data_IF_436344820935
#
_entry.id   IF_436344820935
#
_cell.length_a   1.000
_cell.length_b   1.000
_cell.length_c   1.000
_cell.angle_alpha   90.00
_cell.angle_beta   90.00
_cell.angle_gamma   90.00
#
_symmetry.space_group_name_H-M   'P 1'
#
loop_
_entity.id
_entity.type
_entity.pdbx_description
1 polymer ?
#
# COMPACT_ATOMS: atom_id res chain seq x y z
N UNK A 1 -12.52 -8.42 -10.99
CA UNK A 1 -11.39 -7.78 -11.22
C UNK A 1 -10.36 -8.85 -10.76
N UNK A 2 -9.30 -8.88 -11.63
CA UNK A 2 -7.81 -10.16 -11.02
C UNK A 2 -6.90 -9.16 -10.25
N UNK A 3 -6.79 -8.17 -10.83
CA UNK A 3 -5.67 -6.65 -10.92
C UNK A 3 -5.56 -6.86 -9.23
N UNK A 4 -4.21 -7.24 -8.78
CA UNK A 4 -3.95 -7.25 -7.29
C UNK A 4 -2.43 -6.01 -6.95
N UNK A 5 -2.63 -5.23 -5.87
CA UNK A 5 -1.00 -4.95 -5.84
C UNK A 5 -0.79 -5.57 -4.76
N UNK A 6 0.50 -5.98 -4.01
CA UNK A 6 1.18 -6.60 -3.52
C UNK A 6 1.47 -5.47 -2.45
N UNK A 7 1.02 -5.40 -0.99
CA UNK A 7 1.65 -4.55 -0.27
C UNK A 7 1.65 -5.01 1.44
N UNK A 8 2.80 -4.57 1.96
CA UNK A 8 3.03 -5.45 3.53
C UNK A 8 1.75 -5.47 4.35
N UNK A 9 1.33 -6.68 5.22
CA UNK A 9 0.31 -6.52 5.47
C UNK A 9 0.06 -5.44 6.98
N UNK A 10 0.90 -4.71 7.61
CA UNK A 10 0.84 -3.91 8.73
C UNK A 10 0.36 -2.67 7.64
N UNK A 11 0.32 -2.70 6.23
CA UNK A 11 0.48 -1.59 5.62
C UNK A 11 -1.23 -1.06 5.27
N UNK A 12 -1.75 -2.52 4.59
CA UNK A 12 -2.86 -3.06 4.15
C UNK A 12 -3.92 -2.94 5.29
N UNK A 13 -3.70 -3.56 6.29
CA UNK A 13 -3.89 -3.61 7.92
C UNK A 13 -4.52 -1.74 8.23
N UNK A 14 -3.69 -0.98 7.88
CA UNK A 14 -3.86 0.55 8.14
C UNK A 14 -5.00 1.56 7.04
N UNK A 15 -4.61 0.34 5.85
CA UNK A 15 -5.41 1.58 5.09
C UNK A 15 -6.85 0.52 4.99
N UNK A 16 -7.28 -0.20 5.77
CA UNK A 16 -8.30 -1.23 6.28
C UNK A 16 -8.88 -0.34 7.60
N UNK A 17 -8.12 0.33 8.22
CA UNK A 17 -8.72 1.20 9.53
C UNK A 17 -8.82 2.40 9.24
N UNK A 18 -8.36 2.96 7.59
CA UNK A 18 -8.56 3.85 7.81
C UNK A 18 -7.64 5.69 8.38
N UNK A 19 -6.55 4.50 8.99
CA UNK A 19 -5.23 5.37 9.46
C UNK A 19 -4.44 5.96 8.45
N UNK A 20 -4.66 5.26 7.26
CA UNK A 20 -3.46 6.03 6.49
C UNK A 20 -4.73 6.34 5.24
N UNK A 21 -4.40 6.77 4.04
CA UNK A 21 -4.40 6.92 2.63
C UNK A 21 -3.99 6.65 1.71
N UNK A 22 -2.83 6.38 2.06
CA UNK A 22 -1.88 7.05 0.79
C UNK A 22 -0.94 5.35 1.20
N UNK A 23 0.04 4.72 -0.46
CA UNK A 23 0.64 3.65 -0.26
C UNK A 23 2.08 4.35 -0.99
N UNK A 24 3.26 3.89 -0.32
CA UNK A 24 4.52 4.49 -0.36
C UNK A 24 5.18 3.46 -1.53
N UNK A 25 5.76 3.83 -2.55
CA UNK A 25 6.74 3.17 -3.27
C UNK A 25 7.90 3.70 -3.88
N UNK A 26 8.94 2.65 -4.06
CA UNK A 26 10.22 3.09 -4.71
C UNK A 26 10.60 2.93 -6.05
N UNK A 27 9.09 1.79 -6.64
CA UNK A 27 9.87 0.77 -7.73
C UNK A 27 10.70 -0.33 -7.07
N UNK A 28 9.96 -1.69 -7.48
CA UNK A 28 10.92 -2.73 -7.56
C UNK A 28 11.98 -3.18 -8.73
N UNK A 29 12.40 -4.10 -8.25
CA UNK A 29 13.92 -4.34 -8.99
C UNK A 29 13.05 -5.16 -10.65
N UNK A 30 11.76 -5.75 -10.08
CA UNK A 30 11.27 -6.35 -11.61
C UNK A 30 10.09 -4.90 -12.47
N UNK A 31 10.56 -4.00 -11.84
CA UNK A 31 8.96 -2.90 -12.52
C UNK A 31 9.49 -2.38 -13.63
N UNK A 32 10.96 -2.46 -13.89
CA UNK A 32 11.58 -2.16 -15.75
C UNK A 32 12.66 -1.10 -15.05
N UNK A 33 13.36 -0.21 -16.34
CA UNK A 33 13.82 0.62 -16.47
C UNK A 33 13.31 2.11 -15.88
N UNK A 34 12.02 2.33 -16.31
CA UNK A 34 11.03 3.60 -16.14
C UNK A 34 10.52 3.31 -14.48
N UNK A 35 11.10 2.10 -14.01
CA UNK A 35 10.55 2.49 -12.09
C UNK A 35 9.09 1.80 -11.85
N UNK A 36 8.45 2.56 -10.96
CA UNK A 36 7.03 1.87 -10.34
C UNK A 36 6.30 3.06 -11.59
N UNK A 37 5.79 2.10 -11.78
CA UNK A 37 4.45 2.44 -12.55
C UNK A 37 2.68 2.04 -11.91
N UNK A 38 1.79 3.09 -12.75
CA UNK A 38 0.64 2.65 -11.83
C UNK A 38 0.09 1.82 -13.37
N UNK A 39 -0.22 0.78 -13.04
CA UNK A 39 -0.56 -0.37 -14.16
C UNK A 39 -2.10 -0.23 -14.03
N UNK A 40 -2.60 -0.08 -12.83
CA UNK A 40 -3.86 -0.60 -12.47
C UNK A 40 -4.69 0.62 -11.71
N UNK A 41 -5.81 1.43 -11.80
CA UNK A 41 -6.02 2.25 -11.18
C UNK A 41 -7.21 2.01 -10.31
N UNK A 42 -7.55 0.43 -9.98
CA UNK A 42 -8.32 -0.06 -9.47
C UNK A 42 -7.61 -1.57 -9.31
N UNK A 43 -7.80 -1.90 -8.05
CA UNK A 43 -6.62 -3.11 -7.66
C UNK A 43 -7.45 -3.83 -6.19
N UNK A 44 -7.22 -5.20 -5.96
CA UNK A 44 -7.20 -5.62 -4.85
C UNK A 44 -5.80 -5.54 -3.93
N UNK A 45 -6.16 -5.13 -2.88
CA UNK A 45 -4.71 -5.14 -2.19
C UNK A 45 -4.53 -7.04 -1.51
N UNK A 46 -3.23 -7.24 -2.27
CA UNK A 46 -2.60 -8.46 -1.41
C UNK A 46 -1.91 -8.32 -0.65
N UNK A 47 -2.02 -8.57 0.77
CA UNK A 47 -1.19 -8.74 2.12
C UNK A 47 0.03 -9.69 1.79
N UNK A 48 1.35 -8.97 2.14
CA UNK A 48 2.64 -9.75 2.40
C UNK A 48 3.27 -9.85 3.88
N UNK A 49 3.19 -10.76 3.92
CA UNK A 49 4.07 -10.96 5.24
C UNK A 49 5.22 -11.20 5.36
N UNK A 50 5.80 -11.59 4.22
CA UNK A 50 7.11 -11.59 3.64
C UNK A 50 7.82 -10.55 3.90
N UNK A 51 9.00 -10.24 4.72
CA UNK A 51 10.48 -8.89 4.89
C UNK A 51 9.73 -8.23 5.65
N UNK A 52 8.61 -8.33 6.64
CA UNK A 52 8.25 -7.11 7.34
C UNK A 52 9.09 -7.30 8.50
N UNK A 53 9.50 -6.08 9.08
CA UNK A 53 10.17 -5.81 9.80
C UNK A 53 10.03 -5.13 11.19
N UNK A 54 9.29 -5.01 12.32
CA UNK A 54 9.01 -4.30 13.19
C UNK A 54 9.33 -2.90 13.25
N UNK A 55 11.10 -2.99 12.93
CA UNK A 55 11.70 -2.10 12.99
C UNK A 55 11.33 -1.26 11.86
N UNK A 56 10.71 -1.36 10.87
CA UNK A 56 10.58 -0.37 9.56
C UNK A 56 9.45 0.65 9.59
N UNK A 57 8.74 0.24 10.75
CA UNK A 57 7.17 1.14 10.95
C UNK A 57 7.09 1.67 12.42
N UNK A 58 6.30 3.10 12.12
CA UNK A 58 6.02 3.31 13.92
C UNK A 58 5.70 2.36 14.97
N UNK A 59 5.57 2.71 16.16
CA UNK A 59 6.01 1.68 17.23
C UNK A 59 4.06 1.22 17.33
N UNK A 60 3.14 1.81 16.97
CA UNK A 60 1.94 1.38 17.19
C UNK A 60 1.21 0.69 15.94
N UNK A 61 1.79 0.86 14.68
CA UNK A 61 1.90 -0.36 14.16
C UNK A 61 2.49 -1.56 13.85
N UNK A 62 3.70 -1.54 14.56
CA UNK A 62 4.19 -2.65 14.82
C UNK A 62 3.47 -3.79 16.09
N UNK A 63 2.70 -2.63 16.55
CA UNK A 63 1.53 -3.65 17.14
C UNK A 63 1.01 -4.54 17.45
N UNK A 64 0.27 -4.25 15.82
CA UNK A 64 -0.64 -5.06 15.06
C UNK A 64 -0.01 -6.12 13.91
N UNK A 65 1.51 -5.96 14.04
CA UNK A 65 1.97 -7.09 12.95
C UNK A 65 2.13 -8.43 13.43
N UNK A 66 1.12 -9.20 12.89
CA UNK A 66 1.23 -10.68 12.95
C UNK A 66 2.50 -11.20 12.08
N UNK A 67 3.56 -12.01 12.83
CA UNK A 67 4.28 -12.92 11.96
C UNK A 67 4.16 -13.84 11.79
N UNK A 68 3.20 -14.36 11.01
CA UNK A 68 2.70 -15.89 10.42
C UNK A 68 3.62 -16.27 8.75
N UNK A 69 4.83 -16.27 8.85
CA UNK A 69 4.96 -16.59 7.00
C UNK A 69 4.25 -17.34 6.50
N UNK A 70 4.17 -18.02 6.76
CA UNK A 70 3.68 -19.76 6.21
C UNK A 70 2.15 -20.11 6.32
N UNK A 71 1.26 -18.97 6.46
CA UNK A 71 -0.19 -19.39 6.09
C UNK A 71 -0.21 -19.37 4.77
N UNK A 72 -1.09 -20.62 4.19
CA UNK A 72 -1.05 -21.00 2.90
C UNK A 72 -2.36 -20.15 2.12
N UNK A 73 -2.75 -19.41 2.88
CA UNK A 73 -4.31 -18.58 2.84
C UNK A 73 -4.02 -17.38 2.95
N UNK A 74 -4.39 -16.69 1.62
CA UNK A 74 -4.11 -15.12 1.80
C UNK A 74 -6.04 -14.42 1.76
N UNK A 75 -6.30 -13.58 2.90
CA UNK A 75 -7.35 -12.99 3.10
C UNK A 75 -7.22 -11.46 2.03
N UNK A 76 -8.08 -11.85 0.84
CA UNK A 76 -8.34 -10.39 0.23
C UNK A 76 -9.86 -10.09 1.00
N UNK A 77 -9.47 -8.32 1.05
CA UNK A 77 -10.89 -8.03 1.77
C UNK A 77 -10.67 -6.12 1.46
N UNK A 78 -9.91 -5.96 0.59
CA UNK A 78 -10.03 -4.38 0.35
C UNK A 78 -9.52 -3.95 -0.80
N UNK A 79 -10.57 -3.51 -1.71
CA UNK A 79 -10.41 -2.75 -2.82
C UNK A 79 -10.29 -1.45 -2.45
N UNK A 80 -8.84 -0.82 -3.87
CA UNK A 80 -8.62 0.38 -3.32
C UNK A 80 -8.81 1.58 -5.63
N UNK A 81 -8.87 2.33 -4.93
CA UNK A 81 -8.90 2.90 -6.32
C UNK A 81 -7.82 4.11 -6.19
N UNK A 82 -7.11 4.37 -7.33
CA UNK A 82 -5.78 5.26 -6.82
C UNK A 82 -6.77 6.82 -7.32
N UNK A 83 -6.76 7.66 -6.55
CA UNK A 83 -7.67 8.94 -6.70
C UNK A 83 -6.14 10.09 -6.80
N UNK A 84 -5.10 9.81 -6.69
CA UNK A 84 -3.97 10.66 -7.01
C UNK A 84 -2.86 9.78 -6.86
N UNK A 85 -1.88 10.63 -7.94
CA UNK A 85 -0.62 10.40 -7.44
C UNK A 85 0.61 11.67 -7.47
N UNK A 86 1.82 11.43 -6.76
CA UNK A 86 2.68 12.28 -6.51
C UNK A 86 4.22 11.46 -6.16
N UNK A 87 4.99 12.15 -7.39
CA UNK A 87 6.64 11.93 -6.72
C UNK A 87 7.04 12.74 -5.57
N UNK A 88 8.02 12.05 -4.63
CA UNK A 88 8.01 12.64 -3.74
C UNK A 88 9.43 12.86 -3.98
N UNK A 89 10.18 14.06 -3.96
CA UNK A 89 11.74 14.29 -4.49
C UNK A 89 12.50 15.04 -3.41
N UNK A 90 12.09 15.10 -2.53
CA UNK A 90 12.73 16.44 -1.26
C UNK A 90 12.79 15.10 0.06
N UNK A 91 13.48 15.25 0.77
CA UNK A 91 13.89 14.43 2.09
C UNK A 91 12.54 15.19 3.07
N UNK A 92 12.26 16.86 2.78
CA UNK A 92 11.52 17.56 3.66
C UNK A 92 9.84 17.24 3.23
N UNK A 93 9.59 16.90 2.24
CA UNK A 93 8.51 16.14 1.69
C UNK A 93 7.85 14.97 2.82
N UNK A 94 9.48 13.94 2.45
CA UNK A 94 8.91 12.63 3.54
C UNK A 94 8.53 13.51 5.44
N UNK A 95 9.32 14.20 5.40
CA UNK A 95 9.09 14.44 7.11
C UNK A 95 8.56 15.34 7.49
N UNK A 96 7.12 15.77 6.24
CA UNK A 96 6.07 16.81 6.49
C UNK A 96 4.89 16.07 6.27
N UNK A 97 4.85 14.38 5.49
CA UNK A 97 3.78 13.91 5.92
C UNK A 97 3.78 12.61 6.99
N UNK A 98 5.13 12.63 7.87
CA UNK A 98 4.83 11.74 9.16
C UNK A 98 3.51 12.07 10.02
N UNK A 99 3.09 11.00 10.22
CA UNK A 99 2.24 10.29 11.08
C UNK A 99 0.47 10.49 10.09
N UNK A 100 0.85 10.60 8.55
CA UNK A 100 -0.25 9.70 6.97
C UNK A 100 0.27 8.93 6.99
N UNK A 101 1.30 8.50 7.47
CA UNK A 101 1.66 6.53 7.11
C UNK A 101 2.15 5.81 8.32
N UNK A 102 2.54 4.46 8.17
CA UNK A 102 3.04 3.77 9.07
C UNK A 102 4.60 3.50 9.12
N UNK A 103 4.69 4.24 7.90
CA UNK A 103 6.47 4.05 8.54
C UNK A 103 7.52 5.23 9.01
N UNK A 104 8.48 4.46 9.16
CA UNK A 104 9.65 5.18 9.87
C UNK A 104 10.06 6.27 8.92
N UNK A 105 10.17 7.53 9.33
CA UNK A 105 10.83 8.13 8.22
C UNK A 105 12.08 8.06 7.55
N UNK A 106 13.17 7.29 8.35
CA UNK A 106 14.38 6.92 8.33
C UNK A 106 14.45 5.55 7.09
N UNK A 107 13.19 4.78 7.06
CA UNK A 107 12.69 3.79 6.29
C UNK A 107 12.92 4.67 4.90
N UNK A 108 11.65 5.35 4.82
CA UNK A 108 11.37 5.85 3.51
C UNK A 108 12.37 6.84 2.99
N UNK A 109 13.48 7.59 3.80
CA UNK A 109 14.58 8.31 3.29
C UNK A 109 15.06 7.42 2.77
N UNK A 110 15.96 6.16 3.49
CA UNK A 110 16.69 5.83 2.83
C UNK A 110 16.07 5.03 1.44
N UNK A 111 14.85 4.26 1.48
CA UNK A 111 14.02 3.73 -0.20
C UNK A 111 14.36 4.74 -0.68
N UNK A 112 14.19 6.69 -0.39
CA UNK A 112 14.26 7.67 -1.44
C UNK A 112 15.88 7.61 -1.60
N UNK A 113 16.79 7.35 -1.19
CA UNK A 113 18.23 7.66 -1.20
C UNK A 113 18.70 6.37 -2.30
N UNK A 114 18.04 5.02 -2.28
CA UNK A 114 18.41 3.94 -2.70
C UNK A 114 18.49 3.91 -4.42
N UNK A 115 19.64 3.76 -5.48
CA UNK A 115 19.18 3.48 -6.66
C UNK A 115 19.56 4.53 -7.03
N UNK A 116 19.52 4.75 -8.67
CA UNK A 116 19.91 6.44 -9.18
C UNK A 116 18.84 7.17 -9.54
N UNK A 117 17.30 6.90 -8.87
CA UNK A 117 16.47 7.33 -9.23
C UNK A 117 15.86 7.93 -7.39
N UNK A 118 16.54 8.83 -7.36
CA UNK A 118 16.23 9.35 -6.14
C UNK A 118 14.59 10.07 -5.68
N UNK A 119 13.61 9.58 -6.06
CA UNK A 119 12.73 9.70 -5.57
C UNK A 119 11.24 8.74 -5.36
N UNK A 120 10.44 8.91 -4.65
CA UNK A 120 9.24 8.04 -3.79
C UNK A 120 8.12 8.34 -4.33
N UNK A 121 7.59 7.00 -4.51
CA UNK A 121 5.49 7.49 -5.54
C UNK A 121 4.68 7.23 -3.98
N UNK A 122 4.34 8.40 -4.38
CA UNK A 122 2.78 8.54 -3.38
C UNK A 122 1.81 8.30 -4.12
N UNK A 123 1.18 6.83 -3.97
CA UNK A 123 -0.36 7.01 -4.16
C UNK A 123 -1.31 7.27 -3.23
N UNK A 124 -2.23 7.61 -3.05
CA UNK A 124 -3.49 8.36 -2.84
C UNK A 124 -4.33 7.69 -2.95
N UNK A 125 -4.80 6.88 -2.30
CA UNK A 125 -6.47 5.82 -2.21
C UNK A 125 -7.33 5.67 -1.33
N UNK A 126 -8.68 5.91 -2.58
CA UNK A 126 -9.91 5.51 -1.85
C UNK A 126 -9.70 3.64 -1.16
N UNK A 127 -10.03 3.28 -0.17
CA UNK A 127 -10.31 1.60 0.45
C UNK A 127 -11.46 1.57 0.37
N UNK A 128 -11.84 0.58 0.09
CA UNK A 128 -13.35 -0.12 0.19
C UNK A 128 -13.19 -1.80 0.40
N UNK A 129 -13.76 -2.25 1.61
CA UNK A 129 -13.91 -3.31 1.98
C UNK A 129 -15.03 -4.25 1.88
N UNK A 130 -14.40 -5.59 1.20
CA UNK A 130 -15.82 -6.24 1.62
C UNK A 130 -16.20 -7.12 3.01
N UNK A 131 -17.62 -7.18 3.17
CA UNK A 131 -17.79 -7.71 4.14
C UNK A 131 -17.62 -8.83 4.65
N UNK A 132 -16.69 -10.04 4.02
CA UNK A 132 -16.53 -11.06 4.21
C UNK A 132 -14.74 -11.14 3.63
N UNK A 133 -13.88 -11.30 3.85
CA UNK A 133 -12.83 -12.00 3.45
C UNK A 133 -12.69 -13.04 2.66
N UNK A 134 -11.88 -12.97 0.86
CA UNK A 134 -11.99 -14.18 0.37
C UNK A 134 -11.02 -15.22 -0.06
N UNK A 135 -10.92 -15.89 0.53
CA UNK A 135 -9.50 -16.48 1.13
C UNK A 135 -9.09 -17.51 -0.34
N UNK A 136 -7.60 -17.03 -0.36
CA UNK A 136 -7.04 -17.37 -1.98
C UNK A 136 -6.27 -17.87 -1.32
N UNK A 137 -6.00 -19.33 -1.81
CA UNK A 137 -4.50 -20.01 -2.04
C UNK A 137 -3.39 -19.55 -2.09
N UNK A 138 -2.32 -19.81 -1.54
CA UNK A 138 -1.06 -18.90 -1.88
C UNK A 138 -0.53 -19.87 -3.26
N UNK A 139 -0.39 -18.97 -4.18
CA UNK A 139 0.21 -19.55 -5.61
C UNK A 139 1.38 -19.24 -5.69
N UNK A 140 2.39 -19.97 -6.42
CA UNK A 140 3.83 -19.48 -6.46
C UNK A 140 4.08 -18.19 -8.07
N UNK A 141 3.06 -18.05 -8.42
CA UNK A 141 2.39 -16.99 -9.20
C UNK A 141 2.58 -15.91 -8.51
N UNK A 142 2.47 -15.66 -7.39
CA UNK A 142 2.11 -14.45 -6.42
C UNK A 142 3.46 -14.10 -5.47
N UNK A 143 4.68 -14.90 -6.00
CA UNK A 143 5.99 -14.93 -5.44
C UNK A 143 6.52 -13.64 -6.54
N UNK A 144 8.05 -14.07 -5.95
CA UNK A 144 8.79 -12.04 -6.84
C UNK A 144 8.45 -11.03 -6.06
N UNK A 145 9.60 -9.73 -6.53
CA UNK A 145 9.68 -8.86 -6.04
C UNK A 145 8.69 -7.42 -6.84
N UNK A 146 7.63 -7.98 -7.29
CA UNK A 146 6.78 -7.37 -8.33
C UNK A 146 5.93 -6.67 -7.21
N UNK A 147 5.21 -5.54 -7.85
CA UNK A 147 4.37 -4.54 -7.08
C UNK A 147 2.91 -4.87 -7.49
N UNK A 148 3.09 -5.29 -8.66
CA UNK A 148 1.52 -5.74 -9.31
C UNK A 148 1.12 -7.43 -9.52
N UNK A 149 0.71 -8.00 -9.42
CA UNK A 149 0.09 -9.32 -9.80
C UNK A 149 -1.82 -9.51 -10.24
N UNK A 150 -1.66 -10.78 -11.29
CA UNK A 150 -3.19 -11.11 -11.70
C UNK A 150 -3.51 -12.02 -10.48
N UNK A 151 -4.35 -12.29 -9.59
CA UNK A 151 -5.01 -13.26 -9.03
C UNK A 151 -5.89 -14.44 -10.43
N UNK A 152 -6.06 -15.42 -9.71
CA UNK A 152 -6.81 -16.61 -10.57
C UNK A 152 -8.15 -16.16 -10.60
N UNK A 153 -8.67 -15.89 -9.40
CA UNK A 153 -10.31 -15.50 -9.06
C UNK A 153 -10.10 -13.76 -9.83
N UNK A 154 -11.83 -13.73 -10.00
CA UNK A 154 -11.78 -12.76 -10.54
C UNK A 154 -13.07 -12.45 -9.60
N UNK A 155 -12.66 -11.52 -8.27
CA UNK A 155 -13.61 -10.67 -7.37
C UNK A 155 -13.99 -9.99 -7.93
N UNK A 156 -15.39 -9.69 -7.53
CA UNK A 156 -16.67 -8.60 -7.60
C UNK A 156 -16.11 -7.80 -6.13
N UNK A 157 -16.12 -6.40 -6.58
CA UNK A 157 -15.99 -5.32 -5.54
C UNK A 157 -17.26 -4.74 -5.14
N UNK A 158 -18.29 -4.94 -6.35
CA UNK A 158 -19.41 -4.25 -6.25
C UNK A 158 -20.32 -4.08 -4.53
N UNK A 159 -20.14 -5.15 -3.85
CA UNK A 159 -20.41 -5.33 -2.55
C UNK A 159 -19.31 -4.59 -1.15
N UNK A 160 -18.36 -4.12 -1.83
CA UNK A 160 -17.47 -3.48 -1.25
C UNK A 160 -17.85 -1.57 -0.77
N UNK A 161 -17.76 -1.48 0.84
CA UNK A 161 -18.30 -0.33 1.47
C UNK A 161 -16.89 0.61 1.72
N UNK A 162 -16.88 1.01 1.43
CA UNK A 162 -15.53 2.89 1.49
C UNK A 162 -15.58 2.31 3.51
N UNK A 163 -14.13 2.47 3.75
CA UNK A 163 -13.85 2.80 5.18
C UNK A 163 -14.17 3.99 5.58
N UNK A 164 -13.57 4.87 5.08
CA UNK A 164 -14.22 6.36 5.53
C UNK A 164 -15.08 6.98 4.88
N UNK A 165 -15.74 7.80 5.05
CA UNK A 165 -16.86 8.39 4.20
C UNK A 165 -16.28 9.73 3.68
N UNK A 166 -16.68 10.12 2.99
CA UNK A 166 -16.36 11.07 1.81
C UNK A 166 -15.87 12.65 2.25
N UNK A 167 -16.32 12.73 3.65
CA UNK A 167 -15.62 14.20 4.90
C UNK A 167 -14.16 13.61 5.06
N UNK A 168 -14.20 12.76 5.96
CA UNK A 168 -12.93 12.22 6.56
C UNK A 168 -12.06 11.66 5.30
N UNK A 169 -12.29 11.36 4.35
CA UNK A 169 -11.94 10.95 2.87
C UNK A 169 -10.96 12.31 2.38
N UNK A 170 -11.82 13.57 1.85
CA UNK A 170 -11.48 14.57 1.76
C UNK A 170 -10.34 15.55 2.69
N UNK A 171 -10.54 15.31 3.93
CA UNK A 171 -9.82 15.75 4.71
C UNK A 171 -8.41 15.39 4.93
N UNK A 172 -7.93 14.16 4.97
CA UNK A 172 -7.32 13.30 4.68
C UNK A 172 -6.75 13.73 3.28
N UNK A 173 -6.99 13.47 2.51
CA UNK A 173 -6.52 14.21 0.95
C UNK A 173 -5.76 15.42 1.21
N UNK A 174 -6.26 16.35 1.59
CA UNK A 174 -5.95 17.87 1.57
C UNK A 174 -4.92 18.03 3.09
N UNK A 175 -5.16 17.75 3.94
CA UNK A 175 -3.92 17.48 4.78
C UNK A 175 -2.59 16.64 3.98
N UNK A 176 -2.53 15.87 3.26
CA UNK A 176 -1.75 15.44 2.46
C UNK A 176 -1.50 16.02 1.62
N UNK A 177 -1.91 16.78 0.68
CA UNK A 177 -1.32 18.12 -0.32
C UNK A 177 -0.96 19.03 0.57
N UNK A 178 -1.61 19.55 1.12
CA UNK A 178 -0.93 20.77 2.06
C UNK A 178 0.46 20.61 2.70
N UNK A 179 0.61 19.44 3.23
CA UNK A 179 2.49 18.38 3.28
C UNK A 179 3.55 18.30 2.59
N UNK A 180 3.03 18.67 1.52
CA UNK A 180 4.05 18.13 0.36
C UNK A 180 3.99 19.01 -0.49
N UNK A 181 3.34 20.29 -0.38
CA UNK A 181 3.77 21.96 -1.56
C UNK A 181 4.47 22.04 -0.42
#
# INVERSE_FOLDING_TARGET
MEAAFKEWRVVVDALGRGDQIVIMRKGGIDEGENGFEIKHHQFWLFPTLFHQQKDFVIPIAARHMTLHPDDPIIPIQYHCEVVAHYELTQLEQIKKIRGQHVWKDEVLIQRMSSGDNHQLHALLVRVSKLPHAIEIPLNENYGGCRSWIRLKENLDSSNCTPILDQAHFTEKIQAFKNSIT
#
